data_IF_293385604976
#
_entry.id   IF_293385604976
#
_cell.length_a   1.000
_cell.length_b   1.000
_cell.length_c   1.000
_cell.angle_alpha   90.00
_cell.angle_beta   90.00
_cell.angle_gamma   90.00
#
_symmetry.space_group_name_H-M   'P 1'
#
loop_
_entity.id
_entity.type
_entity.pdbx_description
1 polymer ?
#
# COMPACT_ATOMS: atom_id res chain seq x y z
N UNK A 1 -18.09 -12.82 6.53
CA UNK A 1 -17.92 -12.42 5.74
C UNK A 1 -18.08 -10.66 6.58
N UNK A 2 -17.15 -9.94 5.87
CA UNK A 2 -16.30 -8.58 6.84
C UNK A 2 -17.69 -7.47 7.26
N UNK A 3 -17.51 -7.05 8.30
CA UNK A 3 -18.29 -5.92 8.51
C UNK A 3 -18.41 -4.85 7.69
N UNK A 4 -19.61 -4.04 7.66
CA UNK A 4 -20.44 -3.30 6.71
C UNK A 4 -19.78 -1.76 6.48
N UNK A 5 -18.65 -1.55 7.15
CA UNK A 5 -18.13 -0.29 7.18
C UNK A 5 -17.38 0.52 5.94
N UNK A 6 -17.25 -0.36 5.15
CA UNK A 6 -16.42 0.09 4.11
C UNK A 6 -17.67 -0.17 2.95
N UNK A 7 -18.61 -0.04 3.10
CA UNK A 7 -20.24 -0.25 2.05
C UNK A 7 -20.60 1.80 2.38
N UNK A 8 -19.74 2.29 1.52
CA UNK A 8 -20.96 3.43 1.44
C UNK A 8 -21.83 3.05 0.31
N UNK A 9 -23.02 3.41 -0.20
CA UNK A 9 -23.97 2.98 -0.98
C UNK A 9 -23.48 3.79 -1.76
N UNK A 10 -23.33 3.50 -3.13
CA UNK A 10 -23.31 4.76 -4.14
C UNK A 10 -24.90 4.89 -4.83
N UNK A 11 -25.36 6.49 -4.61
CA UNK A 11 -26.43 6.61 -5.41
C UNK A 11 -26.71 5.78 -6.90
N UNK A 12 -27.88 5.57 -6.81
CA UNK A 12 -28.39 4.86 -8.03
C UNK A 12 -28.67 5.65 -9.31
N UNK A 13 -29.04 7.13 -8.57
CA UNK A 13 -28.83 8.10 -9.47
C UNK A 13 -27.58 8.21 -10.56
N UNK A 14 -27.82 8.46 -11.79
CA UNK A 14 -26.64 8.28 -12.48
C UNK A 14 -25.14 9.64 -12.00
N UNK A 15 -26.34 11.06 -11.87
CA UNK A 15 -25.46 12.79 -11.56
C UNK A 15 -25.13 12.27 -10.01
N UNK A 16 -25.99 11.54 -9.26
CA UNK A 16 -25.81 11.77 -8.02
C UNK A 16 -24.34 10.68 -7.43
N UNK A 17 -24.10 9.49 -8.12
CA UNK A 17 -22.86 8.69 -8.08
C UNK A 17 -21.72 9.43 -8.75
N UNK A 18 -22.13 10.09 -9.62
CA UNK A 18 -20.83 10.93 -10.38
C UNK A 18 -20.09 11.53 -9.02
N UNK A 19 -20.89 12.60 -8.22
CA UNK A 19 -20.71 13.09 -7.03
C UNK A 19 -20.56 12.32 -6.46
N UNK A 20 -20.54 11.25 -5.66
CA UNK A 20 -20.34 10.57 -4.55
C UNK A 20 -18.59 9.98 -4.89
N UNK A 21 -18.62 9.65 -6.47
CA UNK A 21 -17.52 9.08 -6.69
C UNK A 21 -16.31 10.01 -6.68
N UNK A 22 -16.72 11.71 -7.12
CA UNK A 22 -15.87 12.79 -7.18
C UNK A 22 -15.95 13.39 -6.00
N UNK A 23 -16.48 12.95 -4.85
CA UNK A 23 -16.43 13.81 -3.57
C UNK A 23 -15.07 14.37 -3.09
N UNK A 24 -14.57 15.50 -2.65
CA UNK A 24 -14.05 16.21 -2.25
C UNK A 24 -13.07 15.25 -0.90
N UNK A 25 -13.87 14.46 -0.53
CA UNK A 25 -13.65 13.56 0.33
C UNK A 25 -12.77 12.57 0.23
N UNK A 26 -12.62 12.26 -0.95
CA UNK A 26 -11.43 11.77 -1.87
C UNK A 26 -10.44 12.44 -2.56
N UNK A 27 -10.47 13.56 -2.43
CA UNK A 27 -9.44 14.96 -2.93
C UNK A 27 -8.07 14.62 -1.96
N UNK A 28 -6.86 14.51 -2.72
CA UNK A 28 -5.73 14.69 -1.72
C UNK A 28 -5.11 16.06 -1.73
N UNK A 29 -5.24 16.53 -0.58
CA UNK A 29 -4.31 17.79 -0.03
C UNK A 29 -3.21 18.21 -1.06
N UNK A 30 -2.65 19.17 -1.20
CA UNK A 30 -1.53 19.59 -1.28
C UNK A 30 -0.42 19.10 -0.79
N UNK A 31 -0.63 18.57 0.57
CA UNK A 31 0.67 18.48 1.78
C UNK A 31 0.05 16.67 1.39
N UNK A 32 -0.78 15.98 1.45
CA UNK A 32 -0.95 14.35 1.17
C UNK A 32 0.19 14.48 -0.31
N UNK A 33 -0.21 14.83 -1.48
CA UNK A 33 0.84 14.66 -2.34
C UNK A 33 2.11 14.76 -1.95
N UNK A 34 2.66 16.25 -1.55
CA UNK A 34 3.87 15.92 -0.73
C UNK A 34 4.57 14.69 -0.25
N UNK A 35 3.43 14.63 0.73
CA UNK A 35 3.70 13.21 1.49
C UNK A 35 4.26 12.04 0.19
N UNK A 36 3.41 12.06 -0.37
CA UNK A 36 3.50 11.12 -1.57
C UNK A 36 4.44 10.90 -2.45
N UNK A 37 5.24 12.18 -2.62
CA UNK A 37 6.44 13.13 -3.71
C UNK A 37 7.95 12.12 -2.32
N UNK A 38 7.56 12.72 -1.18
CA UNK A 38 8.51 12.48 0.10
C UNK A 38 8.98 10.74 0.05
N UNK A 39 7.66 10.26 0.37
CA UNK A 39 7.43 8.31 0.47
C UNK A 39 8.04 7.83 -0.88
N UNK A 40 8.24 8.31 -1.96
CA UNK A 40 8.73 7.93 -3.56
C UNK A 40 10.06 8.04 -3.46
N UNK A 41 10.66 9.34 -2.70
CA UNK A 41 11.78 9.23 -2.76
C UNK A 41 12.87 8.39 -2.30
N UNK A 42 12.15 7.65 -1.74
CA UNK A 42 13.38 6.90 -0.17
C UNK A 42 12.89 5.58 -1.20
N UNK A 43 12.79 5.29 -2.58
CA UNK A 43 12.55 3.81 -3.16
C UNK A 43 13.65 3.70 -4.44
N UNK A 44 14.62 3.07 -4.08
CA UNK A 44 15.59 2.76 -5.13
C UNK A 44 14.72 3.08 -6.69
N UNK A 45 15.61 3.74 -7.08
CA UNK A 45 15.49 3.83 -8.85
C UNK A 45 15.78 2.04 -9.04
N UNK A 46 14.61 1.56 -9.96
CA UNK A 46 15.47 0.07 -10.51
C UNK A 46 14.20 0.39 -11.92
N UNK A 47 14.72 -0.56 -12.93
CA UNK A 47 13.89 -1.62 -14.08
C UNK A 47 12.57 -1.62 -13.78
N UNK A 48 12.39 -2.14 -12.71
CA UNK A 48 11.45 -3.27 -12.13
C UNK A 48 10.75 -2.76 -10.99
N UNK A 49 9.96 -2.49 -10.08
CA UNK A 49 9.89 -2.45 -8.78
C UNK A 49 8.68 -3.42 -8.79
N UNK A 50 9.19 -4.38 -7.52
CA UNK A 50 7.74 -5.27 -7.16
C UNK A 50 7.81 -4.47 -6.06
N UNK A 51 5.91 -4.50 -5.66
CA UNK A 51 5.33 -3.92 -4.36
C UNK A 51 4.31 -4.57 -3.88
N UNK A 52 4.06 -4.65 -2.90
CA UNK A 52 3.18 -5.23 -2.05
C UNK A 52 3.05 -4.70 -0.43
N UNK A 53 2.20 -4.96 0.04
CA UNK A 53 1.43 -4.44 1.63
C UNK A 53 1.24 -5.42 2.15
N UNK A 54 1.51 -5.25 4.00
CA UNK A 54 1.04 -6.46 4.43
C UNK A 54 0.82 -6.13 5.93
N UNK A 55 -0.58 -6.86 6.50
CA UNK A 55 -0.60 -6.39 7.78
C UNK A 55 -0.50 -7.71 8.40
N UNK A 56 -0.52 -7.95 10.09
CA UNK A 56 -0.43 -8.59 10.43
C UNK A 56 -1.48 -9.72 10.26
N UNK A 57 -2.67 -9.41 9.52
CA UNK A 57 -3.34 -10.59 9.78
C UNK A 57 -3.45 -11.54 8.33
N UNK A 58 -2.58 -11.09 7.58
CA UNK A 58 -1.77 -11.61 5.88
C UNK A 58 -0.08 -11.75 6.03
N UNK A 59 0.19 -11.66 7.23
CA UNK A 59 1.97 -11.82 7.20
C UNK A 59 2.06 -13.59 6.51
N UNK A 60 1.70 -14.72 7.11
CA UNK A 60 2.39 -15.93 6.27
C UNK A 60 1.97 -15.86 5.12
N UNK A 61 0.73 -15.24 4.08
CA UNK A 61 0.63 -15.60 2.69
C UNK A 61 1.91 -14.46 2.40
N UNK A 62 2.34 -13.25 2.90
CA UNK A 62 3.27 -12.67 2.46
C UNK A 62 4.72 -13.00 2.74
N UNK A 63 5.01 -13.40 3.89
CA UNK A 63 6.32 -14.49 3.66
C UNK A 63 6.29 -15.52 2.58
N UNK A 64 5.30 -16.45 2.42
CA UNK A 64 5.55 -17.56 1.19
C UNK A 64 5.78 -16.58 -0.09
N UNK A 65 5.07 -15.14 -0.34
CA UNK A 65 4.87 -14.13 -1.26
C UNK A 65 6.86 -14.06 -1.49
N UNK A 66 6.95 -13.49 -0.73
CA UNK A 66 8.35 -13.47 -0.48
C UNK A 66 9.21 -14.51 -0.84
N UNK A 67 9.35 -15.42 -0.05
CA UNK A 67 9.97 -16.72 -0.48
C UNK A 67 9.56 -17.05 -2.07
N UNK A 68 8.81 -17.10 -2.50
CA UNK A 68 8.47 -17.39 -4.27
C UNK A 68 9.35 -16.43 -5.07
N UNK A 69 9.64 -15.02 -4.68
CA UNK A 69 9.96 -13.44 -5.10
C UNK A 69 11.33 -14.25 -5.24
N UNK A 70 11.87 -14.72 -4.15
CA UNK A 70 13.37 -14.93 -3.96
C UNK A 70 13.99 -15.77 -5.08
N UNK A 71 13.26 -17.37 -4.86
CA UNK A 71 13.77 -18.25 -5.68
C UNK A 71 12.79 -18.65 -6.96
N UNK A 72 12.35 -17.74 -7.48
CA UNK A 72 11.49 -17.89 -8.73
C UNK A 72 12.18 -16.34 -9.68
N UNK A 73 11.81 -15.76 -8.80
CA UNK A 73 11.86 -14.15 -9.82
C UNK A 73 13.47 -14.03 -9.76
N UNK A 74 14.04 -13.64 -8.58
CA UNK A 74 15.63 -12.97 -8.09
C UNK A 74 16.49 -13.40 -9.52
N UNK A 75 16.66 -14.85 -9.85
CA UNK A 75 17.87 -15.49 -10.09
C UNK A 75 17.03 -14.91 -11.92
N UNK A 76 16.38 -14.07 -12.39
CA UNK A 76 15.71 -14.12 -13.54
C UNK A 76 15.95 -12.85 -14.24
N UNK A 77 15.43 -11.87 -13.11
CA UNK A 77 15.43 -10.45 -13.13
C UNK A 77 16.26 -9.90 -12.41
N UNK A 78 16.65 -9.06 -13.48
CA UNK A 78 18.01 -7.95 -12.92
C UNK A 78 17.56 -6.05 -12.52
N UNK A 79 18.33 -5.83 -12.04
CA UNK A 79 18.08 -4.27 -11.24
C UNK A 79 16.46 -3.94 -10.76
N UNK A 80 16.21 -4.74 -10.14
CA UNK A 80 15.07 -4.73 -9.61
C UNK A 80 14.97 -4.27 -8.30
N UNK A 81 13.76 -3.71 -7.68
CA UNK A 81 13.77 -3.77 -6.34
C UNK A 81 12.62 -4.19 -5.91
N UNK A 82 12.50 -4.66 -4.36
CA UNK A 82 11.77 -5.26 -3.90
C UNK A 82 10.96 -4.26 -2.63
N UNK A 83 9.68 -3.50 -2.55
CA UNK A 83 9.35 -2.93 -1.71
C UNK A 83 7.96 -3.47 -1.11
N UNK A 84 8.25 -3.67 0.31
CA UNK A 84 6.93 -3.66 1.26
C UNK A 84 6.58 -2.75 1.91
N UNK A 85 5.36 -2.35 1.96
CA UNK A 85 4.48 -1.17 2.85
C UNK A 85 4.03 -2.10 3.66
N UNK A 86 4.51 -2.09 4.81
CA UNK A 86 4.11 -2.23 6.33
C UNK A 86 2.18 -1.26 6.65
N UNK A 87 1.67 -2.11 6.21
CA UNK A 87 0.11 -1.62 6.92
C UNK A 87 -0.06 -1.66 8.21
N UNK A 88 0.33 -2.13 8.86
CA UNK A 88 -0.08 -3.03 10.13
C UNK A 88 0.57 -4.03 10.74
N UNK A 89 1.52 -4.50 10.50
CA UNK A 89 2.29 -5.59 11.06
C UNK A 89 2.75 -5.21 12.70
N UNK A 90 2.53 -6.05 13.62
CA UNK A 90 3.27 -6.33 14.90
C UNK A 90 4.76 -5.69 14.89
N UNK A 91 5.39 -5.35 15.59
CA UNK A 91 6.84 -4.85 15.84
C UNK A 91 7.43 -5.90 15.55
N UNK A 92 7.22 -6.91 16.34
CA UNK A 92 8.37 -8.20 15.85
C UNK A 92 8.10 -8.69 14.09
N UNK A 93 7.60 -9.12 13.52
CA UNK A 93 6.73 -9.33 12.55
C UNK A 93 7.77 -8.08 11.70
N UNK A 94 7.74 -7.46 11.60
CA UNK A 94 8.31 -5.70 11.37
C UNK A 94 9.67 -6.12 11.27
N UNK A 95 10.30 -6.30 12.17
CA UNK A 95 11.40 -6.83 12.79
C UNK A 95 12.20 -8.20 11.76
N UNK A 96 11.21 -8.81 11.75
CA UNK A 96 11.71 -10.02 10.98
C UNK A 96 11.51 -9.88 9.44
N UNK A 97 10.38 -9.37 8.84
CA UNK A 97 10.57 -8.55 7.60
C UNK A 97 11.67 -8.31 7.50
N UNK A 98 12.07 -6.86 7.81
CA UNK A 98 13.39 -6.34 7.31
C UNK A 98 14.72 -6.64 7.69
N UNK A 99 15.24 -8.07 8.40
CA UNK A 99 16.14 -8.74 8.45
C UNK A 99 16.22 -9.74 7.57
N UNK A 100 14.46 -10.27 6.76
CA UNK A 100 14.58 -11.91 6.22
C UNK A 100 14.51 -10.99 4.61
N UNK A 101 13.65 -9.98 4.55
CA UNK A 101 13.03 -10.26 2.84
C UNK A 101 13.86 -9.79 2.06
N UNK A 102 15.36 -9.16 1.86
CA UNK A 102 15.96 -8.54 1.25
C UNK A 102 14.99 -7.18 0.29
N UNK A 103 14.58 -6.41 0.92
CA UNK A 103 13.64 -5.65 0.37
C UNK A 103 13.49 -4.30 1.22
N UNK A 104 13.14 -3.38 0.29
CA UNK A 104 12.86 -2.19 0.96
C UNK A 104 11.37 -2.04 2.16
N UNK A 105 11.43 -1.82 3.08
CA UNK A 105 10.05 -1.81 3.93
C UNK A 105 10.00 -0.65 4.48
N UNK A 106 8.47 -0.23 4.26
CA UNK A 106 7.87 1.36 4.41
C UNK A 106 7.38 0.96 5.36
N UNK A 107 7.19 1.97 6.51
CA UNK A 107 5.82 2.05 7.27
C UNK A 107 5.26 3.01 6.84
N UNK A 108 3.48 2.70 6.30
CA UNK A 108 2.44 3.47 5.49
C UNK A 108 2.32 4.87 6.46
N UNK A 109 2.56 5.92 6.56
CA UNK A 109 2.55 6.51 6.98
C UNK A 109 0.76 7.07 7.96
N UNK A 110 -0.18 6.15 7.80
CA UNK A 110 -1.81 6.04 7.79
C UNK A 110 -2.05 7.71 8.74
N UNK A 111 -0.89 8.38 9.61
CA UNK A 111 -1.32 9.35 10.23
C UNK A 111 -1.31 10.36 9.16
N UNK A 112 -0.70 10.76 8.59
CA UNK A 112 -0.70 11.65 7.75
C UNK A 112 -1.18 11.54 6.15
N UNK A 113 -2.60 10.99 6.96
CA UNK A 113 -3.84 10.93 5.44
C UNK A 113 -5.11 10.85 6.46
N UNK A 114 -5.95 11.15 5.68
CA UNK A 114 -7.55 10.94 6.44
C UNK A 114 -7.87 9.67 7.10
N UNK A 115 -8.55 9.88 7.45
CA UNK A 115 -8.64 8.90 8.65
C UNK A 115 -9.19 7.46 7.80
N UNK A 116 -9.92 7.63 6.63
CA UNK A 116 -10.55 6.95 5.91
C UNK A 116 -9.73 5.73 5.50
N UNK A 117 -8.62 6.31 5.24
CA UNK A 117 -7.53 5.60 4.43
C UNK A 117 -6.53 4.74 5.90
N UNK A 118 -7.21 4.81 7.06
CA UNK A 118 -6.74 3.90 8.20
C UNK A 118 -7.35 2.46 8.18
N UNK A 119 -8.39 2.67 7.75
CA UNK A 119 -9.26 1.15 7.10
C UNK A 119 -8.80 0.64 6.51
N UNK A 120 -8.22 -0.83 7.14
CA UNK A 120 -7.29 -1.24 6.10
C UNK A 120 -8.42 -2.62 5.49
N UNK A 121 -9.69 -2.85 5.91
CA UNK A 121 -10.47 -3.42 5.03
C UNK A 121 -10.98 -2.83 4.19
N UNK A 122 -10.79 -1.62 3.49
CA UNK A 122 -11.78 -0.22 2.60
C UNK A 122 -10.71 -0.68 1.54
N UNK A 123 -9.36 -0.27 2.01
CA UNK A 123 -8.53 -1.15 0.57
C UNK A 123 -7.93 0.37 -0.02
N UNK A 124 -8.89 1.47 0.81
CA UNK A 124 -8.32 2.98 -0.06
C UNK A 124 -7.06 3.20 0.39
N UNK A 125 -6.17 2.32 0.67
CA UNK A 125 -4.55 2.69 0.90
C UNK A 125 -4.02 2.21 -0.80
N UNK A 126 -4.55 1.65 -1.24
CA UNK A 126 -3.91 0.88 -2.14
C UNK A 126 -3.67 1.61 -3.82
N UNK A 127 -4.54 2.25 -3.84
CA UNK A 127 -3.97 4.14 -4.63
C UNK A 127 -3.15 4.86 -4.45
N UNK A 128 -2.88 4.67 -3.25
CA UNK A 128 -1.78 5.52 -2.74
C UNK A 128 -0.29 5.16 -2.63
N UNK A 129 -0.40 3.66 -2.30
CA UNK A 129 0.69 3.13 -2.80
C UNK A 129 0.95 3.39 -4.53
N UNK A 130 -0.09 2.74 -4.99
CA UNK A 130 0.19 3.00 -6.62
C UNK A 130 0.66 4.57 -6.89
N UNK A 131 0.29 5.44 -6.27
CA UNK A 131 0.96 6.64 -6.57
C UNK A 131 2.24 7.01 -6.09
N UNK A 132 2.22 6.40 -4.97
CA UNK A 132 4.01 6.43 -4.94
C UNK A 132 5.06 5.85 -5.42
N UNK A 133 4.39 4.60 -6.28
CA UNK A 133 5.37 3.81 -7.27
C UNK A 133 5.40 4.57 -8.61
N UNK A 134 4.38 4.84 -9.11
CA UNK A 134 4.68 5.70 -10.29
C UNK A 134 4.35 6.79 -10.36
N UNK A 135 5.16 7.89 -9.32
CA UNK A 135 5.05 9.01 -9.53
C UNK A 135 6.45 9.85 -10.09
#
# INVERSE_FOLDING_TARGET
CRPETCFRPLSQNPKERIWDILSPKLTLTEQNRQQIVELSSTIPVSDVIFVTATSDNHYDETQYSVHNLHSVVYPKVKNMTFVIFDIGLTPEQREKTIKACRCHVIVFPFEKFPSFFKERGCYTWKPLIVMVIVN
#
